data_IF_614090522875
#
_entry.id   IF_614090522875
#
_cell.length_a   1.000
_cell.length_b   1.000
_cell.length_c   1.000
_cell.angle_alpha   90.00
_cell.angle_beta   90.00
_cell.angle_gamma   90.00
#
_symmetry.space_group_name_H-M   'P 1'
#
loop_
_entity.id
_entity.type
_entity.pdbx_description
1 polymer ?
#
# COMPACT_ATOMS: atom_id res chain seq x y z
N UNK A 1 16.43 9.61 9.91
CA UNK A 1 14.93 9.09 10.08
C UNK A 1 14.73 9.32 8.68
N UNK A 2 14.64 10.16 7.22
CA UNK A 2 13.95 9.92 6.13
C UNK A 2 14.80 8.70 5.45
N UNK A 3 15.93 8.59 5.34
CA UNK A 3 16.83 7.50 5.14
C UNK A 3 16.08 5.74 5.31
N UNK A 4 15.97 5.90 6.50
CA UNK A 4 15.41 5.10 7.23
C UNK A 4 13.71 4.32 7.03
N UNK A 5 13.34 5.45 6.93
CA UNK A 5 11.59 5.45 6.25
C UNK A 5 11.55 4.87 4.66
N UNK A 6 12.97 5.91 3.85
CA UNK A 6 12.95 4.97 2.56
C UNK A 6 12.90 3.15 2.69
N UNK A 7 14.04 2.79 3.39
CA UNK A 7 14.45 1.05 3.46
C UNK A 7 13.24 0.76 3.93
N UNK A 8 12.44 1.14 5.04
CA UNK A 8 11.29 0.55 4.89
C UNK A 8 10.41 0.38 4.14
N UNK A 9 9.91 1.43 3.39
CA UNK A 9 9.45 1.45 2.45
C UNK A 9 9.82 0.86 0.89
N UNK A 10 11.01 0.86 0.89
CA UNK A 10 11.19 -0.05 -0.48
C UNK A 10 11.43 -1.54 -0.50
N UNK A 11 11.40 -2.52 -0.02
CA UNK A 11 10.81 -3.74 -0.34
C UNK A 11 9.25 -3.57 -0.39
N UNK A 12 8.48 -3.53 0.01
CA UNK A 12 7.30 -3.09 0.26
C UNK A 12 6.86 -2.48 -1.23
N UNK A 13 7.36 -1.73 -1.41
CA UNK A 13 7.00 -0.78 -2.63
C UNK A 13 7.44 -1.72 -4.08
N UNK A 14 8.45 -2.96 -4.00
CA UNK A 14 9.21 -3.35 -4.84
C UNK A 14 7.89 -4.39 -5.11
N UNK A 15 7.14 -5.27 -3.84
CA UNK A 15 6.42 -6.37 -4.03
C UNK A 15 5.27 -6.00 -4.74
N UNK A 16 4.97 -4.21 -4.58
CA UNK A 16 3.32 -4.12 -5.17
C UNK A 16 3.68 -3.83 -6.67
N UNK A 17 4.80 -3.27 -7.19
CA UNK A 17 4.93 -3.32 -8.61
C UNK A 17 5.39 -4.73 -9.10
N UNK A 18 5.22 -5.81 -8.58
CA UNK A 18 4.90 -7.26 -8.90
C UNK A 18 3.72 -7.64 -8.81
N UNK A 19 2.57 -7.33 -7.74
CA UNK A 19 1.37 -7.55 -7.23
C UNK A 19 0.56 -7.09 -8.16
N UNK A 20 0.37 -5.45 -8.58
CA UNK A 20 -0.46 -5.10 -9.30
C UNK A 20 -0.34 -6.19 -10.40
N UNK A 21 0.75 -5.84 -12.11
CA UNK A 21 0.22 -6.34 -13.06
C UNK A 21 -0.41 -8.14 -12.60
N UNK A 22 0.53 -9.00 -11.65
CA UNK A 22 -0.17 -10.20 -11.58
C UNK A 22 -1.68 -10.17 -11.29
N UNK A 23 -1.85 -9.08 -9.95
CA UNK A 23 -3.59 -9.43 -10.67
C UNK A 23 -4.61 -8.73 -11.66
N UNK A 24 -3.58 -7.93 -12.09
CA UNK A 24 -4.38 -7.54 -13.49
C UNK A 24 -4.10 -8.78 -14.40
N UNK A 25 -3.53 -9.75 -14.54
CA UNK A 25 -2.90 -11.00 -15.80
C UNK A 25 -4.39 -11.83 -14.71
N UNK A 26 -4.32 -11.72 -13.54
CA UNK A 26 -5.25 -12.96 -13.21
C UNK A 26 -6.96 -12.38 -13.49
N UNK A 27 -7.43 -11.05 -13.84
CA UNK A 27 -8.49 -10.70 -14.17
C UNK A 27 -8.49 -10.93 -15.47
N UNK A 28 -7.21 -10.89 -16.41
CA UNK A 28 -7.72 -10.75 -17.66
C UNK A 28 -7.92 -12.26 -17.93
N UNK A 29 -7.14 -13.21 -17.35
CA UNK A 29 -7.67 -14.74 -17.23
C UNK A 29 -8.83 -15.44 -16.96
N UNK A 30 -9.34 -14.24 -16.55
CA UNK A 30 -11.02 -14.27 -16.00
C UNK A 30 -11.22 -14.78 -14.42
N UNK A 31 -10.33 -14.44 -13.84
CA UNK A 31 -10.78 -14.63 -12.20
C UNK A 31 -12.01 -13.84 -11.71
N UNK A 32 -12.39 -14.09 -10.90
CA UNK A 32 -13.63 -12.94 -10.24
C UNK A 32 -12.53 -11.68 -9.87
N UNK A 33 -13.32 -10.34 -9.51
CA UNK A 33 -13.01 -9.37 -9.26
C UNK A 33 -12.96 -9.48 -7.14
N UNK A 34 -13.61 -10.13 -6.74
CA UNK A 34 -13.58 -10.63 -4.78
C UNK A 34 -12.83 -11.35 -4.75
N UNK A 35 -11.62 -12.13 -5.79
CA UNK A 35 -11.17 -13.02 -5.26
C UNK A 35 -9.56 -12.32 -5.36
N UNK A 36 -9.40 -11.78 -6.85
CA UNK A 36 -7.92 -10.70 -7.08
C UNK A 36 -8.17 -9.41 -5.90
N UNK A 37 -9.40 -9.08 -5.40
CA UNK A 37 -9.07 -7.81 -4.14
C UNK A 37 -7.99 -8.17 -3.25
N UNK A 38 -8.59 -9.61 -2.94
CA UNK A 38 -7.80 -10.16 -1.58
C UNK A 38 -6.36 -9.98 -1.71
N UNK A 39 -6.21 -10.31 -3.04
CA UNK A 39 -4.43 -9.39 -3.53
C UNK A 39 -4.19 -8.34 -3.74
N UNK A 40 -4.54 -7.30 -3.48
CA UNK A 40 -4.72 -6.01 -3.88
C UNK A 40 -3.72 -5.07 -2.47
N UNK A 41 -3.62 -3.79 -3.00
CA UNK A 41 -2.79 -3.31 -2.49
C UNK A 41 -3.21 -2.59 -1.01
N UNK A 42 -4.37 -2.85 -0.51
CA UNK A 42 -4.80 -2.26 0.69
C UNK A 42 -4.64 -3.28 2.01
N UNK A 43 -4.60 -4.68 1.07
CA UNK A 43 -4.28 -5.91 1.64
C UNK A 43 -2.62 -6.05 2.42
N UNK A 44 -2.16 -5.40 0.98
CA UNK A 44 -0.59 -5.28 0.82
C UNK A 44 -0.10 -4.62 2.38
N UNK A 45 -0.68 -3.33 2.07
CA UNK A 45 -0.29 -1.91 3.22
C UNK A 45 -0.77 -2.41 4.93
N UNK A 46 -2.03 -3.26 4.91
CA UNK A 46 -1.95 -3.64 6.01
C UNK A 46 -0.97 -4.57 7.01
N UNK A 47 -0.44 -5.85 5.80
CA UNK A 47 0.06 -6.30 6.13
C UNK A 47 1.20 -5.88 6.68
N UNK A 48 1.53 -4.88 6.16
CA UNK A 48 3.24 -3.98 5.74
C UNK A 48 3.13 -3.22 7.34
N UNK A 49 2.16 -2.60 7.68
CA UNK A 49 2.17 -1.87 8.73
C UNK A 49 1.73 -2.42 9.98
N UNK A 50 1.25 -3.67 10.02
CA UNK A 50 1.34 -4.57 10.91
C UNK A 50 2.77 -5.40 11.43
N UNK A 51 3.36 -5.33 10.21
CA UNK A 51 4.83 -6.00 10.47
C UNK A 51 5.51 -5.01 10.69
N UNK A 52 5.90 -3.97 10.13
CA UNK A 52 6.56 -2.65 11.33
C UNK A 52 5.76 -2.58 11.85
N UNK A 53 4.68 -2.44 12.41
CA UNK A 53 4.29 -2.23 14.14
C UNK A 53 4.89 -3.40 15.55
N UNK A 54 4.97 -4.10 14.83
CA UNK A 54 5.86 -5.39 15.55
C UNK A 54 6.93 -5.37 15.58
N UNK A 55 7.72 -4.82 14.45
CA UNK A 55 9.23 -4.74 14.45
C UNK A 55 10.13 -3.12 14.61
N UNK A 56 9.22 -2.61 14.51
CA UNK A 56 9.60 -0.99 15.26
C UNK A 56 9.43 -0.40 16.95
N UNK A 57 8.94 -1.26 18.09
CA UNK A 57 9.04 -0.57 18.93
C UNK A 57 10.02 -0.02 19.86
N UNK A 58 11.06 -0.81 19.70
CA UNK A 58 12.33 -0.21 20.73
C UNK A 58 13.03 1.11 20.07
N UNK A 59 12.40 1.53 18.42
CA UNK A 59 12.80 2.70 17.66
C UNK A 59 12.72 4.35 18.40
N UNK A 60 13.34 4.66 18.70
CA UNK A 60 12.90 6.36 19.16
C UNK A 60 11.65 7.01 18.85
N UNK A 61 11.56 6.90 17.49
CA UNK A 61 10.51 7.66 16.86
C UNK A 61 9.78 6.47 16.12
N UNK A 62 8.97 5.56 16.43
CA UNK A 62 8.51 4.33 15.85
C UNK A 62 7.41 5.00 15.25
N UNK A 63 6.21 5.69 15.85
CA UNK A 63 5.01 6.39 14.91
C UNK A 63 5.35 7.03 13.93
N UNK A 64 6.27 7.66 14.17
CA UNK A 64 6.65 8.71 12.85
C UNK A 64 7.54 7.84 11.78
N UNK A 65 7.97 6.95 12.21
CA UNK A 65 9.15 5.98 11.19
C UNK A 65 8.17 5.34 10.44
N UNK A 66 6.88 4.78 11.18
CA UNK A 66 5.74 4.09 10.66
C UNK A 66 5.09 5.00 9.37
N UNK A 67 4.87 6.18 9.77
CA UNK A 67 4.17 6.92 9.10
C UNK A 67 4.88 7.55 7.72
N UNK A 68 5.90 8.01 8.27
CA UNK A 68 6.96 8.10 6.72
C UNK A 68 6.95 7.31 6.02
N UNK A 69 7.25 5.75 6.58
CA UNK A 69 7.23 4.56 5.43
C UNK A 69 5.94 4.09 4.79
N UNK A 70 5.18 4.75 5.47
CA UNK A 70 3.88 4.37 4.88
C UNK A 70 3.58 5.95 3.66
N UNK A 71 3.87 6.71 3.90
CA UNK A 71 3.11 7.66 3.50
C UNK A 71 4.34 7.84 2.10
N UNK A 72 5.32 7.12 1.71
CA UNK A 72 6.77 7.11 1.07
C UNK A 72 6.13 6.04 0.03
N UNK A 73 6.00 4.58 0.92
CA UNK A 73 5.69 3.22 0.10
C UNK A 73 4.10 3.76 -0.93
N UNK A 74 3.34 3.99 0.12
CA UNK A 74 1.83 4.25 -0.60
C UNK A 74 1.46 4.74 -1.77
N UNK A 75 1.72 5.98 -2.63
CA UNK A 75 2.08 6.66 -3.51
C UNK A 75 3.03 5.89 -4.53
N UNK A 76 4.17 5.21 -4.47
CA UNK A 76 4.93 4.06 -4.86
C UNK A 76 4.25 3.17 -5.41
N UNK A 77 3.63 2.68 -4.65
CA UNK A 77 2.98 1.59 -4.82
C UNK A 77 1.85 1.88 -5.57
N UNK A 78 1.32 2.36 -6.28
CA UNK A 78 0.14 2.94 -6.98
C UNK A 78 0.43 3.70 -8.02
N UNK A 79 1.76 3.60 -8.61
CA UNK A 79 2.52 3.64 -10.12
C UNK A 79 2.34 3.05 -10.94
N UNK A 80 1.93 1.57 -10.50
CA UNK A 80 1.72 0.17 -11.07
C UNK A 80 0.17 0.16 -11.76
N UNK A 81 -0.41 0.75 -11.24
CA UNK A 81 -2.27 0.90 -11.34
C UNK A 81 -3.03 2.15 -11.96
N UNK A 82 -2.11 2.98 -12.00
CA UNK A 82 -1.85 4.61 -12.78
C UNK A 82 -1.45 4.26 -14.21
N UNK A 83 -0.24 3.31 -14.34
CA UNK A 83 0.27 2.33 -15.75
C UNK A 83 -0.29 1.57 -16.24
N UNK A 84 -1.15 0.57 -15.30
CA UNK A 84 -2.06 -0.10 -16.39
C UNK A 84 -3.96 0.61 -16.79
N UNK A 85 -3.84 1.36 -15.52
CA UNK A 85 -5.61 1.80 -15.88
C UNK A 85 -4.90 3.32 -17.61
N UNK A 86 -3.42 3.17 -17.81
CA UNK A 86 -3.63 4.26 -18.78
C UNK A 86 -3.21 3.59 -19.89
N UNK A 87 -2.61 1.96 -19.85
CA UNK A 87 -3.08 1.04 -20.46
C UNK A 87 -3.93 0.30 -21.26
N UNK A 88 -5.08 0.27 -19.88
CA UNK A 88 -6.48 -0.51 -20.64
C UNK A 88 -7.62 0.43 -21.04
N UNK A 89 -7.19 2.01 -20.69
CA UNK A 89 -8.08 3.34 -21.15
C UNK A 89 -7.44 3.37 -22.81
N UNK A 90 -6.52 3.54 -23.18
CA UNK A 90 -5.33 3.03 -24.54
C UNK A 90 -5.95 2.48 -25.26
N UNK A 91 -5.93 0.89 -24.70
CA UNK A 91 -6.49 -0.12 -25.82
C UNK A 91 -7.89 -0.39 -25.31
N UNK A 92 -8.43 -0.01 -24.54
CA UNK A 92 -10.17 -0.69 -24.74
C UNK A 92 -10.09 -1.95 -23.97
N UNK A 93 -9.16 -2.11 -22.80
CA UNK A 93 -8.76 -3.59 -22.19
C UNK A 93 -10.42 -4.09 -21.86
N UNK A 94 -11.32 -3.09 -20.96
CA UNK A 94 -12.19 -3.48 -20.09
C UNK A 94 -11.79 -4.02 -19.32
N UNK A 95 -11.02 -3.82 -17.79
CA UNK A 95 -10.59 -4.04 -16.59
C UNK A 95 -11.46 -3.30 -15.56
N UNK A 96 -11.48 -3.91 -14.43
CA UNK A 96 -11.62 -2.45 -12.90
C UNK A 96 -11.32 -1.31 -13.20
N UNK A 97 -9.69 -1.16 -13.65
CA UNK A 97 -8.87 -0.32 -13.45
C UNK A 97 -9.26 0.91 -14.39
N UNK A 98 -10.49 0.24 -15.34
CA UNK A 98 -11.29 2.05 -16.22
C UNK A 98 -12.01 2.48 -15.35
N UNK A 99 -11.28 2.92 -14.90
CA UNK A 99 -12.62 3.68 -13.53
C UNK A 99 -12.93 4.95 -13.71
N UNK A 100 -11.60 6.06 -14.95
CA UNK A 100 -11.08 7.43 -14.89
C UNK A 100 -11.46 7.58 -16.19
N UNK A 101 -12.17 8.74 -16.24
CA UNK A 101 -11.84 9.39 -18.01
C UNK A 101 -10.68 10.36 -18.39
N UNK A 102 -9.98 10.79 -17.54
CA UNK A 102 -8.75 11.29 -18.00
C UNK A 102 -7.48 11.29 -16.88
N UNK A 103 -6.40 11.79 -17.62
CA UNK A 103 -5.37 11.74 -16.88
C UNK A 103 -5.59 12.39 -15.64
N UNK A 104 -5.96 13.81 -15.02
CA UNK A 104 -5.75 14.27 -14.18
C UNK A 104 -6.66 13.87 -13.33
N UNK A 105 -7.74 13.20 -13.26
CA UNK A 105 -8.73 12.59 -12.37
C UNK A 105 -8.09 10.77 -11.96
N UNK A 106 -7.19 10.33 -12.89
CA UNK A 106 -6.50 9.11 -12.90
C UNK A 106 -5.23 9.42 -11.75
N UNK A 107 -4.18 10.27 -11.92
CA UNK A 107 -3.63 10.52 -11.40
C UNK A 107 -3.84 10.92 -9.86
N UNK A 108 -4.86 12.19 -9.66
CA UNK A 108 -5.51 12.59 -8.25
C UNK A 108 -5.87 11.31 -7.64
N UNK A 109 -6.90 10.61 -8.27
CA UNK A 109 -7.46 9.12 -8.14
C UNK A 109 -6.55 8.27 -7.51
N UNK A 110 -5.58 8.08 -8.00
CA UNK A 110 -4.23 6.76 -7.87
C UNK A 110 -3.55 7.26 -6.62
N UNK A 111 -2.50 8.79 -6.68
CA UNK A 111 -1.47 9.03 -6.35
C UNK A 111 -2.11 9.76 -4.50
N UNK A 112 -3.32 10.19 -4.36
CA UNK A 112 -3.80 11.25 -3.89
C UNK A 112 -4.55 10.51 -2.97
N UNK A 113 -5.80 10.09 -3.41
CA UNK A 113 -7.14 9.60 -2.68
C UNK A 113 -6.41 7.73 -2.37
N UNK A 114 -6.24 7.01 -3.13
CA UNK A 114 -5.70 6.02 -3.64
C UNK A 114 -4.20 6.30 -2.29
N UNK A 115 -3.69 6.92 -2.07
CA UNK A 115 -2.98 6.80 -1.20
C UNK A 115 -3.32 6.59 -0.09
N UNK A 116 -4.16 7.92 0.72
CA UNK A 116 -4.87 7.97 1.42
C UNK A 116 -5.64 7.23 2.07
N UNK A 117 -6.37 5.97 1.05
CA UNK A 117 -6.83 4.73 1.33
C UNK A 117 -6.22 4.18 1.63
N UNK A 118 -5.24 3.43 2.02
CA UNK A 118 -3.54 3.21 2.39
C UNK A 118 -3.17 3.66 4.04
N UNK A 119 -2.47 4.36 3.64
CA UNK A 119 -2.29 5.43 4.84
C UNK A 119 -2.92 5.36 6.29
N UNK A 120 -4.25 6.03 6.00
CA UNK A 120 -5.23 5.78 6.97
C UNK A 120 -5.31 4.15 7.72
N UNK A 121 -6.14 3.73 6.93
CA UNK A 121 -5.90 2.26 7.44
C UNK A 121 -4.78 1.34 8.32
N UNK A 122 -4.28 1.55 7.14
CA UNK A 122 -2.86 0.92 7.51
C UNK A 122 -2.06 1.88 9.05
N UNK A 123 -2.25 3.30 8.75
CA UNK A 123 -1.51 3.88 9.77
C UNK A 123 -2.15 3.53 11.05
N UNK A 124 -3.56 3.82 11.04
CA UNK A 124 -4.45 3.09 12.53
C UNK A 124 -3.60 1.03 12.98
N UNK A 125 -3.81 0.33 11.81
CA UNK A 125 -3.53 -0.39 12.32
C UNK A 125 -2.10 -0.62 12.72
N UNK A 126 -1.04 -0.18 12.73
CA UNK A 126 0.22 -0.11 12.79
C UNK A 126 0.52 0.40 14.01
N UNK A 127 -0.05 1.38 13.86
CA UNK A 127 -0.33 2.16 14.79
C UNK A 127 -0.64 1.44 16.18
N UNK A 128 -1.86 1.06 16.39
CA UNK A 128 -2.57 0.03 16.84
C UNK A 128 -1.27 -1.14 17.69
N UNK A 129 -0.88 -2.13 16.89
CA UNK A 129 0.30 -3.09 16.81
C UNK A 129 1.30 -2.53 17.25
N UNK A 130 1.58 -1.32 17.20
CA UNK A 130 2.88 -0.72 17.89
C UNK A 130 2.76 -0.41 19.32
N UNK A 131 1.43 0.24 19.49
CA UNK A 131 0.77 0.38 21.38
C UNK A 131 0.73 -1.14 21.47
N UNK A 132 0.46 -1.96 21.05
CA UNK A 132 0.04 -3.30 22.24
C UNK A 132 1.55 -3.92 22.29
N UNK A 133 2.72 -3.61 21.44
CA UNK A 133 3.97 -4.28 21.36
C UNK A 133 4.75 -3.34 22.64
N UNK A 134 4.53 -1.86 22.35
CA UNK A 134 5.81 -1.19 23.56
C UNK A 134 4.82 -1.89 25.02
N UNK A 135 3.64 -1.85 24.77
CA UNK A 135 2.94 -2.23 26.48
C UNK A 135 3.17 -3.89 26.69
N UNK A 136 3.24 -4.21 25.96
CA UNK A 136 3.95 -5.86 26.32
C UNK A 136 5.46 -6.00 26.84
N UNK A 137 5.93 -5.00 26.17
CA UNK A 137 7.31 -4.62 26.11
C UNK A 137 7.78 -4.50 28.07
N UNK A 138 6.87 -2.84 28.24
CA UNK A 138 6.78 -2.13 29.22
C UNK A 138 6.17 -3.23 30.43
N UNK A 139 5.84 -4.33 30.39
CA UNK A 139 5.08 -5.17 31.38
C UNK A 139 6.33 -6.14 31.52
N UNK A 140 6.84 -6.25 30.91
CA UNK A 140 8.23 -7.42 30.82
C UNK A 140 9.54 -7.17 31.56
N UNK A 141 9.43 -5.84 31.85
CA UNK A 141 10.91 -5.31 32.24
C UNK A 141 10.64 -5.15 33.79
#
# INVERSE_FOLDING_TARGET
MFQHALRLAAMPALIALFLTPTRFFLELAGLPQNVIFIIGLLWLTLVVAAYWGIKLPDEEHPYLLLLLSLVIFSPVSRVPVFVLWWITKTWGLGTHYDSFDNWSQALVGQLVYGSLVQIIPGGLLGSLTLAINRHRTAVMV
#
